data_IF_404532339701
#
_entry.id   IF_404532339701
#
_cell.length_a   1.000
_cell.length_b   1.000
_cell.length_c   1.000
_cell.angle_alpha   90.00
_cell.angle_beta   90.00
_cell.angle_gamma   90.00
#
_symmetry.space_group_name_H-M   'P 1'
#
loop_
_entity.id
_entity.type
_entity.pdbx_description
1 polymer ?
#
# COMPACT_ATOMS: atom_id res chain seq x y z
N UNK A 1 -22.48 7.84 5.61
CA UNK A 1 -22.23 8.35 4.51
C UNK A 1 -20.64 8.43 3.76
N UNK A 2 -20.19 7.44 2.87
CA UNK A 2 -18.70 7.20 2.71
C UNK A 2 -18.25 8.24 1.81
N UNK A 3 -16.98 8.23 1.70
CA UNK A 3 -16.60 9.68 1.34
C UNK A 3 -16.02 9.00 -0.12
N UNK A 4 -15.90 9.61 -0.86
CA UNK A 4 -15.23 8.87 -2.46
C UNK A 4 -14.09 10.12 -2.25
N UNK A 5 -12.89 9.26 -2.47
CA UNK A 5 -11.67 9.73 -1.98
C UNK A 5 -10.55 9.31 -3.62
N UNK A 6 -10.50 10.07 -4.59
CA UNK A 6 -9.99 10.05 -5.85
C UNK A 6 -8.20 9.87 -5.82
N UNK A 7 -7.00 9.43 -5.82
CA UNK A 7 -5.97 9.06 -5.44
C UNK A 7 -5.29 8.57 -6.93
N UNK A 8 -4.75 9.71 -7.37
CA UNK A 8 -4.26 9.66 -8.94
C UNK A 8 -2.70 9.02 -9.20
N UNK A 9 -3.46 8.51 -10.08
CA UNK A 9 -2.99 7.00 -10.97
C UNK A 9 -2.36 7.41 -12.49
N UNK A 10 -1.16 7.28 -12.54
CA UNK A 10 -0.89 7.26 -14.56
C UNK A 10 -0.91 5.99 -15.02
N UNK A 11 -2.03 5.92 -15.74
CA UNK A 11 -2.69 4.42 -16.60
C UNK A 11 -1.98 4.06 -17.42
N UNK A 12 -1.95 2.78 -17.27
CA UNK A 12 -1.47 1.68 -18.23
C UNK A 12 -2.31 0.53 -18.36
N UNK A 13 -3.43 -0.37 -19.68
CA UNK A 13 -4.77 -0.40 -19.19
C UNK A 13 -4.32 -1.97 -19.04
N UNK A 14 -5.21 -2.75 -18.13
CA UNK A 14 -5.56 -4.18 -18.35
C UNK A 14 -6.95 -4.25 -17.96
N UNK A 15 -7.71 -5.44 -18.03
CA UNK A 15 -9.53 -5.47 -18.10
C UNK A 15 -9.40 -5.91 -16.07
N UNK A 16 -8.53 -5.90 -15.50
CA UNK A 16 -9.09 -6.24 -14.14
C UNK A 16 -8.89 -4.67 -13.18
N UNK A 17 -8.95 -3.51 -13.96
CA UNK A 17 -9.30 -2.46 -13.33
C UNK A 17 -10.76 -2.18 -12.79
N UNK A 18 -11.82 -2.62 -13.64
CA UNK A 18 -12.83 -2.49 -13.05
C UNK A 18 -13.69 -3.22 -11.51
N UNK A 19 -12.64 -4.15 -10.80
CA UNK A 19 -13.19 -4.86 -10.27
C UNK A 19 -12.32 -4.19 -8.22
N UNK A 20 -11.65 -3.52 -8.70
CA UNK A 20 -10.97 -2.35 -7.43
C UNK A 20 -11.59 -1.16 -7.14
N UNK A 21 -12.42 -0.40 -8.01
CA UNK A 21 -12.68 0.85 -7.74
C UNK A 21 -14.24 0.67 -7.13
N UNK A 22 -14.35 1.51 -5.92
CA UNK A 22 -15.48 1.07 -4.84
C UNK A 22 -15.23 0.15 -3.74
N UNK A 23 -14.07 -0.47 -3.40
CA UNK A 23 -14.05 -1.29 -2.55
C UNK A 23 -13.63 -0.10 -1.37
N UNK A 24 -14.04 -1.04 -0.11
CA UNK A 24 -13.84 -0.37 1.10
C UNK A 24 -12.54 -0.13 1.70
N UNK A 25 -11.91 0.92 2.43
CA UNK A 25 -10.45 1.32 2.57
C UNK A 25 -10.34 1.26 3.88
N UNK A 26 -9.23 1.12 4.21
CA UNK A 26 -8.67 1.21 5.77
C UNK A 26 -7.13 1.62 5.33
N UNK A 27 -6.71 2.43 6.21
CA UNK A 27 -5.93 3.46 6.37
C UNK A 27 -4.88 2.38 7.61
N UNK A 28 -3.56 1.55 7.79
CA UNK A 28 -2.89 1.36 8.60
C UNK A 28 -1.62 2.41 8.52
N UNK A 29 -1.39 2.75 10.42
CA UNK A 29 -0.67 3.68 10.17
C UNK A 29 0.72 3.23 10.82
N UNK A 30 2.31 3.32 10.01
CA UNK A 30 3.06 2.77 10.83
C UNK A 30 4.07 4.21 10.95
N UNK A 31 5.39 3.55 11.43
CA UNK A 31 6.37 4.90 11.86
C UNK A 31 6.72 5.20 11.11
N UNK A 32 7.12 6.88 10.64
CA UNK A 32 7.99 7.42 10.08
C UNK A 32 7.96 9.08 9.65
N UNK A 33 8.95 9.87 8.55
CA UNK A 33 8.85 9.35 7.46
C UNK A 33 10.49 9.22 7.87
N UNK A 34 10.58 8.12 8.35
CA UNK A 34 11.96 7.57 8.12
C UNK A 34 12.29 6.03 7.16
N UNK A 35 13.56 5.41 6.97
CA UNK A 35 13.74 4.34 6.89
C UNK A 35 13.86 2.83 7.76
N UNK A 36 12.66 2.21 7.50
CA UNK A 36 12.60 0.92 8.21
C UNK A 36 11.54 -0.42 8.33
N UNK A 37 11.76 -1.04 8.78
CA UNK A 37 10.86 -2.08 8.44
C UNK A 37 9.77 -2.03 8.85
N UNK A 38 8.43 -2.05 7.81
CA UNK A 38 7.00 -1.40 8.30
C UNK A 38 6.75 -3.00 8.74
N UNK A 39 5.83 -2.81 10.12
CA UNK A 39 5.43 -3.17 10.64
C UNK A 39 4.02 -2.97 10.99
N UNK A 40 3.01 -3.06 10.50
CA UNK A 40 1.60 -2.27 10.87
C UNK A 40 0.78 -3.65 11.92
N UNK A 41 0.18 -3.88 12.90
CA UNK A 41 -0.90 -4.46 13.55
C UNK A 41 -2.57 -4.47 12.67
N UNK A 42 -3.10 -5.41 12.17
CA UNK A 42 -3.98 -5.59 12.43
C UNK A 42 -4.91 -7.32 12.53
N UNK A 43 -6.33 -6.94 12.49
CA UNK A 43 -7.01 -8.28 13.11
C UNK A 43 -7.34 -8.93 11.19
N UNK A 44 -7.57 -9.89 10.86
CA UNK A 44 -7.48 -10.54 9.49
C UNK A 44 -9.05 -9.92 8.64
N UNK A 45 -9.99 -9.78 9.89
CA UNK A 45 -11.37 -9.34 9.60
C UNK A 45 -11.40 -7.71 8.99
N UNK A 46 -10.64 -7.16 9.35
CA UNK A 46 -9.98 -5.50 9.11
C UNK A 46 -10.06 -5.53 7.22
N UNK A 47 -9.24 -6.51 6.82
CA UNK A 47 -8.54 -6.58 6.08
C UNK A 47 -8.89 -7.34 4.79
N UNK A 48 -9.79 -8.55 5.04
CA UNK A 48 -10.78 -9.54 4.13
C UNK A 48 -11.10 -8.45 3.28
N UNK A 49 -11.05 -8.40 2.22
CA UNK A 49 -11.80 -8.06 0.90
C UNK A 49 -11.83 -5.97 0.64
N UNK A 50 -11.07 -5.50 1.59
CA UNK A 50 -10.62 -4.08 1.53
C UNK A 50 -9.28 -3.59 1.23
N UNK A 51 -8.99 -2.49 0.69
CA UNK A 51 -8.09 -1.67 0.16
C UNK A 51 -7.65 -1.41 0.95
N UNK A 52 -6.23 -1.99 1.57
CA UNK A 52 -5.09 -1.89 3.13
C UNK A 52 -4.60 -0.72 2.28
N UNK A 53 -4.17 0.61 2.76
CA UNK A 53 -3.42 1.69 2.26
C UNK A 53 -2.31 1.67 3.93
N UNK A 54 -1.12 2.01 3.51
CA UNK A 54 -0.05 1.65 4.47
C UNK A 54 0.40 2.94 4.77
N UNK A 55 0.25 3.64 5.89
CA UNK A 55 0.78 5.32 5.62
C UNK A 55 1.76 5.84 6.84
N UNK A 56 3.01 6.12 5.44
CA UNK A 56 4.65 6.15 6.79
C UNK A 56 4.54 7.64 6.73
N UNK A 57 4.45 8.39 6.08
CA UNK A 57 4.64 10.06 5.88
C UNK A 57 5.49 10.19 5.11
N UNK A 58 5.64 8.98 4.42
CA UNK A 58 6.93 9.40 2.76
C UNK A 58 6.64 10.45 2.22
N UNK A 59 5.52 10.40 1.91
CA UNK A 59 4.72 11.46 1.02
C UNK A 59 4.78 12.72 1.32
N UNK A 60 5.62 13.47 2.18
CA UNK A 60 5.74 14.28 2.76
C UNK A 60 7.20 14.94 2.30
N UNK A 61 8.04 13.70 1.50
CA UNK A 61 8.87 13.99 0.64
C UNK A 61 8.92 14.55 -0.92
N UNK A 62 7.58 13.97 -1.16
CA UNK A 62 7.15 13.93 -2.52
C UNK A 62 7.52 15.79 -3.30
N UNK A 63 8.37 15.09 -4.53
CA UNK A 63 8.30 16.91 -5.01
C UNK A 63 10.04 16.74 -5.15
N UNK A 64 10.57 15.98 -4.03
CA UNK A 64 12.44 16.20 -3.25
C UNK A 64 12.91 15.16 -3.87
N UNK A 65 14.49 15.45 -4.19
CA UNK A 65 14.95 14.25 -4.64
C UNK A 65 15.22 13.09 -3.10
N UNK A 66 15.19 13.92 -1.82
CA UNK A 66 15.14 13.03 -0.91
C UNK A 66 14.13 11.86 -1.00
N UNK A 67 12.83 11.61 -2.00
CA UNK A 67 11.69 10.87 -2.17
C UNK A 67 11.99 9.94 -2.33
N UNK A 68 13.06 9.62 -3.57
CA UNK A 68 13.83 8.85 -4.47
C UNK A 68 14.97 8.31 -3.31
N UNK A 69 15.19 8.75 -2.28
CA UNK A 69 16.33 7.81 -1.62
C UNK A 69 15.48 6.54 -1.02
N UNK A 70 16.31 5.93 -0.62
CA UNK A 70 16.20 4.35 -0.02
C UNK A 70 14.83 4.12 1.41
N UNK A 71 13.45 4.38 1.02
CA UNK A 71 12.31 4.35 1.55
C UNK A 71 12.24 3.38 3.14
N UNK A 72 10.73 3.45 3.56
CA UNK A 72 10.38 2.10 4.42
C UNK A 72 10.68 0.63 3.40
N UNK A 73 10.65 -0.20 3.94
CA UNK A 73 10.33 -1.89 3.64
C UNK A 73 9.30 -2.19 4.18
N UNK A 74 8.00 -3.19 3.31
CA UNK A 74 7.43 -3.91 3.91
C UNK A 74 8.21 -5.29 4.02
N UNK A 75 7.54 -5.45 5.22
CA UNK A 75 7.97 -6.93 6.55
C UNK A 75 7.61 -8.14 5.32
N UNK A 76 8.36 -8.91 5.76
CA UNK A 76 7.52 -10.59 5.26
C UNK A 76 6.35 -10.61 5.57
N UNK A 77 6.16 -10.35 7.16
CA UNK A 77 5.05 -11.01 7.99
C UNK A 77 3.40 -10.30 7.63
N UNK A 78 4.22 -8.97 7.37
CA UNK A 78 2.52 -7.77 6.95
C UNK A 78 2.45 -8.25 5.36
N UNK A 79 3.88 -8.51 4.96
CA UNK A 79 3.07 -9.20 3.22
C UNK A 79 2.19 -10.54 3.69
N UNK A 80 2.71 -11.31 4.37
CA UNK A 80 1.98 -13.03 4.24
C UNK A 80 0.56 -12.78 4.53
N UNK A 81 0.62 -11.81 5.74
CA UNK A 81 -1.11 -11.39 6.77
C UNK A 81 -2.06 -10.93 5.66
N UNK A 82 -1.75 -9.98 5.11
CA UNK A 82 -2.37 -9.32 4.10
C UNK A 82 -2.95 -10.05 2.83
N UNK A 83 -2.04 -11.31 2.19
CA UNK A 83 -2.04 -12.04 1.29
C UNK A 83 -3.29 -13.46 2.21
N UNK A 84 -2.77 -13.81 3.22
CA UNK A 84 -3.58 -14.68 3.98
C UNK A 84 -5.04 -14.03 4.84
N UNK A 85 -5.13 -13.10 4.87
CA UNK A 85 -6.52 -12.36 5.65
C UNK A 85 -7.78 -12.22 4.14
N UNK A 86 -6.85 -12.23 3.20
CA UNK A 86 -7.78 -11.70 1.57
C UNK A 86 -7.57 -10.21 1.33
N UNK A 87 -6.88 -9.26 1.41
CA UNK A 87 -6.82 -8.29 0.98
C UNK A 87 -6.48 -7.72 -0.44
N UNK A 88 -7.58 -7.17 -0.95
CA UNK A 88 -7.97 -6.85 -2.19
C UNK A 88 -7.04 -6.25 -3.18
N UNK A 89 -5.88 -5.11 -2.48
CA UNK A 89 -4.97 -4.42 -2.95
C UNK A 89 -4.46 -4.10 -1.57
N UNK A 90 -2.98 -3.60 -2.18
CA UNK A 90 -1.62 -2.67 -0.93
C UNK A 90 -1.32 -1.45 -1.61
N UNK A 91 -1.79 -0.66 -0.87
CA UNK A 91 -1.23 1.13 -1.30
C UNK A 91 -0.57 1.17 -0.30
N UNK A 92 1.01 2.37 -1.20
CA UNK A 92 1.49 2.50 0.20
C UNK A 92 2.13 4.45 -0.50
N UNK A 93 2.90 5.23 0.78
CA UNK A 93 2.98 6.24 0.35
C UNK A 93 5.00 6.75 -0.41
N UNK A 94 5.66 5.07 -0.44
CA UNK A 94 7.27 5.29 -0.67
C UNK A 94 6.73 4.66 -2.20
N UNK A 95 7.91 4.64 -2.96
CA UNK A 95 8.31 4.14 -3.79
C UNK A 95 8.97 2.39 -3.46
N UNK A 96 8.65 1.62 -4.20
CA UNK A 96 8.66 -0.04 -4.18
C UNK A 96 10.00 -0.08 -4.51
N UNK A 97 11.29 -0.60 -4.10
CA UNK A 97 12.48 -0.33 -4.45
C UNK A 97 12.48 -1.98 -5.68
N UNK A 98 12.75 -1.86 -6.86
CA UNK A 98 13.32 -3.22 -7.94
C UNK A 98 14.61 -3.35 -7.31
N UNK A 99 14.71 -4.30 -7.05
CA UNK A 99 16.06 -5.54 -6.95
C UNK A 99 17.37 -4.85 -6.68
N UNK A 100 17.41 -5.02 -5.35
CA UNK A 100 18.86 -4.85 -4.66
C UNK A 100 19.45 -6.55 -4.41
N UNK A 101 19.49 -7.30 -5.27
CA UNK A 101 20.75 -8.26 -5.84
C UNK A 101 20.79 -9.21 -5.01
N UNK A 102 20.23 -9.79 -3.67
CA UNK A 102 20.16 -10.66 -2.52
C UNK A 102 18.90 -10.99 -2.49
N UNK A 103 18.54 -12.57 -2.09
CA UNK A 103 17.50 -13.46 -2.47
C UNK A 103 16.60 -12.80 -1.43
N UNK A 104 16.59 -11.75 -0.60
CA UNK A 104 15.66 -10.56 0.11
C UNK A 104 14.81 -10.06 -0.63
N UNK A 105 14.82 -10.09 -2.27
CA UNK A 105 14.38 -9.31 -3.66
C UNK A 105 12.76 -9.66 -3.75
N UNK A 106 12.06 -10.07 -2.73
CA UNK A 106 10.83 -10.49 -2.23
C UNK A 106 9.52 -9.54 -2.12
N UNK A 107 10.25 -8.35 -1.96
CA UNK A 107 8.87 -7.41 -2.24
C UNK A 107 8.36 -7.08 -3.45
N UNK A 108 8.81 -7.61 -4.59
CA UNK A 108 8.33 -8.07 -5.69
C UNK A 108 7.57 -9.43 -5.63
N UNK A 109 7.12 -10.62 -4.26
CA UNK A 109 6.36 -11.70 -4.49
C UNK A 109 5.48 -11.54 -3.68
N UNK A 110 4.83 -10.25 -3.18
CA UNK A 110 3.50 -9.56 -3.20
C UNK A 110 2.85 -10.33 -4.52
N UNK A 111 3.27 -10.60 -6.17
CA UNK A 111 3.09 -10.35 -6.88
C UNK A 111 2.83 -11.79 -7.52
N UNK A 112 3.18 -12.61 -7.04
CA UNK A 112 3.94 -14.28 -7.53
C UNK A 112 2.64 -15.40 -7.32
N UNK A 113 2.69 -14.99 -5.78
CA UNK A 113 1.95 -16.38 -4.76
C UNK A 113 0.99 -15.85 -4.84
N UNK A 114 0.53 -14.29 -4.25
CA UNK A 114 -0.40 -14.09 -3.52
C UNK A 114 -1.86 -12.96 -4.32
N UNK A 115 -1.57 -13.11 -5.29
CA UNK A 115 -2.19 -12.11 -6.40
C UNK A 115 -2.83 -10.34 -5.82
N UNK A 116 -2.03 -9.89 -4.67
CA UNK A 116 -2.50 -9.04 -4.22
C UNK A 116 -1.97 -7.54 -5.26
N UNK A 117 -2.62 -6.66 -5.92
CA UNK A 117 -1.96 -5.69 -6.77
C UNK A 117 -1.83 -4.39 -5.26
N UNK A 118 -0.18 -3.93 -6.03
CA UNK A 118 0.56 -2.74 -4.78
C UNK A 118 0.29 -1.65 -5.67
N UNK A 119 -0.11 -0.09 -4.93
CA UNK A 119 0.00 0.92 -5.76
C UNK A 119 1.56 1.53 -5.13
N UNK A 120 1.99 2.16 -5.54
CA UNK A 120 3.06 3.30 -4.63
C UNK A 120 2.62 4.34 -5.19
N UNK A 121 3.58 5.05 -4.67
CA UNK A 121 3.45 6.55 -4.62
C UNK A 121 2.25 7.09 -4.24
N UNK A 122 1.55 6.29 -3.10
CA UNK A 122 0.35 7.48 -2.97
C UNK A 122 0.47 8.66 -1.76
N UNK A 123 -0.07 10.17 -1.78
CA UNK A 123 0.04 10.71 -1.17
C UNK A 123 -1.24 11.10 -0.28
N UNK A 124 -1.06 11.86 0.23
CA UNK A 124 -2.27 12.38 1.57
C UNK A 124 -3.14 11.03 2.01
N UNK A 125 -2.33 9.84 2.14
CA UNK A 125 -2.74 9.09 3.42
C UNK A 125 -2.98 9.24 4.61
N UNK A 126 -2.34 10.71 5.35
CA UNK A 126 -2.60 11.03 6.61
C UNK A 126 -4.27 12.00 6.46
N UNK A 127 -5.43 12.54 5.53
CA UNK A 127 -6.40 13.13 5.37
C UNK A 127 -7.37 12.29 5.28
N UNK A 128 -6.82 10.57 4.88
CA UNK A 128 -7.71 9.49 4.98
C UNK A 128 -8.59 9.40 6.24
N UNK A 129 -9.99 9.11 6.45
CA UNK A 129 -10.43 8.51 7.73
C UNK A 129 -9.69 7.18 7.55
N UNK A 130 -9.94 6.43 9.04
CA UNK A 130 -8.89 5.27 8.88
C UNK A 130 -9.44 3.90 8.10
N UNK A 131 -11.28 4.13 8.46
CA UNK A 131 -12.17 3.27 7.72
C UNK A 131 -13.10 3.41 7.49
N UNK A 132 -13.97 2.85 6.54
CA UNK A 132 -15.48 3.90 6.18
C UNK A 132 -15.22 4.40 4.84
N UNK A 133 -14.17 4.54 3.90
CA UNK A 133 -13.87 5.15 3.02
C UNK A 133 -14.13 4.34 1.77
N UNK A 134 -14.31 4.25 0.60
CA UNK A 134 -13.94 3.87 -0.69
C UNK A 134 -12.86 4.63 -1.25
N UNK A 135 -12.14 3.51 -2.15
CA UNK A 135 -10.59 3.54 -3.15
C UNK A 135 -11.48 3.45 -4.57
N UNK A 136 -10.86 4.36 -5.09
CA UNK A 136 -11.77 4.73 -6.84
C UNK A 136 -10.60 5.31 -7.55
#
# INVERSE_FOLDING_TARGET
MARLVELGHTTGGEPHQDLIYSLPGIVLESVGPMRHEVKVPFHDSQVKGHVVLIQTGWDGRCGTDAYWEPGPVLSEDVIFRLVRSGARLAGVDFWVIPNATDAADVQTRLIVDGKIPIVENLCNLSILPRWNFRFC
#
